data_IF_529634336021
#
_entry.id   IF_529634336021
#
_cell.length_a   1.000
_cell.length_b   1.000
_cell.length_c   1.000
_cell.angle_alpha   90.00
_cell.angle_beta   90.00
_cell.angle_gamma   90.00
#
_symmetry.space_group_name_H-M   'P 1'
#
loop_
_entity.id
_entity.type
_entity.pdbx_description
1 polymer ?
#
# COMPACT_ATOMS: atom_id res chain seq x y z
N UNK A 1 9.01 -8.53 22.10
CA UNK A 1 10.31 -9.00 21.90
C UNK A 1 10.67 -7.16 22.20
N UNK A 2 11.69 -6.91 22.24
CA UNK A 2 12.17 -5.40 22.49
C UNK A 2 12.89 -4.80 21.38
N UNK A 3 12.98 -4.07 20.75
CA UNK A 3 13.62 -3.43 19.80
C UNK A 3 14.55 -2.07 20.04
N UNK A 4 15.63 -2.68 20.10
CA UNK A 4 16.95 -1.58 20.86
C UNK A 4 17.83 -1.20 19.39
N UNK A 5 18.63 0.10 19.33
CA UNK A 5 19.49 0.44 18.44
C UNK A 5 18.79 1.42 16.98
N UNK A 6 19.75 1.78 16.28
CA UNK A 6 19.18 2.38 15.14
C UNK A 6 18.42 1.36 14.30
N UNK A 7 17.52 1.69 13.96
CA UNK A 7 16.63 0.74 12.80
C UNK A 7 16.61 1.94 11.43
N UNK A 8 17.80 2.45 11.03
CA UNK A 8 18.46 3.14 9.60
C UNK A 8 18.76 2.09 8.44
N UNK A 9 18.65 2.87 6.92
CA UNK A 9 18.99 2.15 5.93
C UNK A 9 20.92 1.74 6.40
N UNK A 10 20.82 0.62 6.01
CA UNK A 10 22.38 -0.02 6.04
C UNK A 10 22.84 -0.92 7.74
N UNK A 11 22.11 -0.68 9.12
CA UNK A 11 22.13 -1.13 10.06
C UNK A 11 21.06 -2.16 10.32
N UNK A 12 21.65 -3.49 10.91
CA UNK A 12 21.02 -4.47 10.67
C UNK A 12 19.68 -4.65 11.04
N UNK A 13 18.90 -5.08 9.94
CA UNK A 13 17.14 -5.16 9.77
C UNK A 13 17.20 -6.69 10.89
N UNK A 14 16.25 -6.76 11.95
CA UNK A 14 15.63 -7.30 12.90
C UNK A 14 15.64 -8.29 12.37
N UNK A 15 16.18 -10.22 12.83
CA UNK A 15 16.16 -11.88 12.25
C UNK A 15 14.95 -12.00 12.08
N UNK A 16 13.82 -11.18 10.99
CA UNK A 16 12.28 -11.72 11.04
C UNK A 16 12.24 -13.39 10.96
N UNK A 17 12.76 -14.16 10.00
CA UNK A 17 12.83 -15.24 9.81
C UNK A 17 13.11 -16.30 10.82
N UNK A 18 14.08 -15.72 11.85
CA UNK A 18 14.53 -16.68 13.12
C UNK A 18 12.87 -16.27 13.96
N UNK A 19 12.43 -14.68 14.19
CA UNK A 19 11.16 -14.36 14.55
C UNK A 19 9.93 -15.27 14.48
N UNK A 20 9.97 -15.35 12.81
CA UNK A 20 8.52 -16.35 12.29
C UNK A 20 8.52 -17.38 12.86
N UNK A 21 9.57 -18.23 12.72
CA UNK A 21 10.20 -19.47 13.26
C UNK A 21 9.94 -19.54 14.67
N UNK A 22 10.45 -19.06 15.63
CA UNK A 22 9.70 -18.77 17.06
C UNK A 22 8.22 -18.69 17.31
N UNK A 23 7.60 -17.94 16.46
CA UNK A 23 6.17 -17.50 16.78
C UNK A 23 5.35 -18.58 16.30
N UNK A 24 5.73 -19.47 15.01
CA UNK A 24 5.02 -20.39 14.02
C UNK A 24 5.42 -21.80 15.25
N UNK A 25 6.51 -22.26 15.84
CA UNK A 25 6.64 -22.78 16.76
C UNK A 25 5.76 -22.88 18.27
N UNK A 26 5.67 -21.72 19.05
CA UNK A 26 5.38 -21.50 20.29
C UNK A 26 3.46 -20.99 19.97
N UNK A 27 2.93 -20.68 19.10
CA UNK A 27 2.33 -20.22 19.17
C UNK A 27 1.50 -19.41 20.12
N UNK A 28 2.53 -18.05 20.38
CA UNK A 28 1.69 -17.22 21.73
C UNK A 28 0.30 -16.32 21.48
N UNK A 29 -0.41 -16.38 22.44
CA UNK A 29 -1.83 -15.50 22.20
C UNK A 29 -1.71 -13.99 22.03
N UNK A 30 -0.35 -13.51 22.24
CA UNK A 30 0.02 -12.25 22.34
C UNK A 30 1.47 -12.14 21.74
N UNK A 31 1.51 -11.10 20.77
CA UNK A 31 3.39 -10.41 20.36
C UNK A 31 3.42 -9.03 21.08
N UNK A 32 4.10 -8.39 22.13
CA UNK A 32 4.59 -7.17 22.32
C UNK A 32 5.81 -6.68 21.45
N UNK A 33 5.87 -5.74 20.89
CA UNK A 33 6.92 -5.22 20.66
C UNK A 33 7.15 -3.41 20.94
N UNK A 34 7.85 -3.71 22.38
CA UNK A 34 8.55 -2.86 22.81
C UNK A 34 9.76 -2.01 22.24
N UNK A 35 9.28 -0.22 21.72
CA UNK A 35 10.08 1.03 21.50
C UNK A 35 10.85 1.45 22.73
N UNK A 36 11.20 0.97 23.42
CA UNK A 36 11.76 1.72 24.69
C UNK A 36 13.32 2.23 24.72
N UNK A 37 14.29 1.29 24.05
CA UNK A 37 15.41 1.20 23.63
C UNK A 37 15.66 1.45 22.16
N UNK A 38 14.44 1.99 21.47
CA UNK A 38 15.21 2.39 19.78
C UNK A 38 15.47 3.90 19.52
N UNK A 39 16.71 3.73 18.83
CA UNK A 39 17.65 5.16 18.50
C UNK A 39 16.75 5.61 17.46
N UNK A 40 17.59 6.06 16.51
CA UNK A 40 17.33 6.62 15.38
C UNK A 40 16.64 5.69 14.30
N UNK A 41 15.19 5.79 13.71
CA UNK A 41 14.55 5.10 12.72
C UNK A 41 13.86 6.01 11.15
N UNK A 42 13.67 4.79 10.71
CA UNK A 42 13.27 5.06 9.26
C UNK A 42 12.05 4.44 8.57
N UNK A 43 11.90 4.19 7.14
CA UNK A 43 11.25 3.06 7.15
C UNK A 43 11.31 1.32 7.11
N UNK A 44 12.60 1.28 6.96
CA UNK A 44 12.73 -0.50 7.66
C UNK A 44 12.35 -1.10 8.55
N UNK A 45 11.93 0.25 9.63
CA UNK A 45 11.08 -0.46 11.25
C UNK A 45 10.01 -0.30 10.69
N UNK A 46 9.21 0.36 10.06
CA UNK A 46 7.74 0.30 10.11
C UNK A 46 7.40 -0.73 8.71
N UNK A 47 8.54 -1.51 8.11
CA UNK A 47 8.03 -2.21 6.95
C UNK A 47 8.50 -3.47 8.48
N UNK A 48 9.08 -3.63 9.03
CA UNK A 48 9.53 -4.76 10.04
C UNK A 48 7.93 -5.09 10.60
N UNK A 49 7.95 -4.06 11.67
CA UNK A 49 6.35 -3.78 12.22
C UNK A 49 5.16 -4.12 11.56
N UNK A 50 5.09 -3.91 10.37
CA UNK A 50 3.59 -3.98 9.88
C UNK A 50 4.11 -5.43 9.38
N UNK A 51 5.69 -5.92 9.11
CA UNK A 51 5.47 -7.65 8.40
C UNK A 51 4.97 -8.41 9.82
N UNK A 52 5.28 -8.03 11.10
CA UNK A 52 5.23 -8.69 12.15
C UNK A 52 3.34 -8.87 12.77
N UNK A 53 2.99 -7.67 12.23
CA UNK A 53 1.81 -7.04 12.32
C UNK A 53 1.08 -8.35 11.40
N UNK A 54 1.28 -8.50 10.21
CA UNK A 54 0.57 -9.33 9.41
C UNK A 54 0.82 -10.64 9.93
N UNK A 55 1.98 -11.14 10.06
CA UNK A 55 2.12 -12.98 10.41
C UNK A 55 1.01 -12.87 11.43
N UNK A 56 1.23 -11.93 12.63
CA UNK A 56 0.77 -12.26 13.79
C UNK A 56 -0.84 -12.35 13.38
N UNK A 57 -1.76 -11.45 12.64
CA UNK A 57 -2.65 -11.46 11.97
C UNK A 57 -3.28 -12.91 11.54
N UNK A 58 -2.13 -13.28 10.53
CA UNK A 58 -2.92 -14.59 9.63
C UNK A 58 -2.55 -15.91 10.48
N UNK A 59 -1.81 -15.54 11.63
CA UNK A 59 -1.89 -16.99 12.93
C UNK A 59 -2.79 -16.61 13.50
N UNK A 60 -3.75 -16.06 14.08
CA UNK A 60 -4.36 -15.39 15.07
C UNK A 60 -4.09 -14.88 16.31
N UNK A 61 -2.67 -14.14 16.29
CA UNK A 61 -1.97 -14.08 17.26
C UNK A 61 -2.38 -12.59 17.15
N UNK A 62 -2.46 -12.06 18.94
CA UNK A 62 -2.68 -10.60 19.11
C UNK A 62 -1.14 -9.68 18.96
N UNK A 63 -1.18 -8.26 18.42
CA UNK A 63 0.16 -7.70 18.47
C UNK A 63 -0.74 -6.44 18.94
N UNK A 64 0.58 -6.02 20.05
CA UNK A 64 0.74 -4.93 20.19
C UNK A 64 1.82 -3.92 20.53
N UNK A 65 1.91 -2.93 20.06
CA UNK A 65 3.16 -2.12 20.13
C UNK A 65 2.94 -0.94 21.32
N UNK A 66 4.43 -1.08 21.80
CA UNK A 66 4.31 -0.05 23.48
C UNK A 66 6.10 0.89 23.50
N UNK A 67 5.56 1.73 24.32
CA UNK A 67 6.44 2.77 24.16
C UNK A 67 7.26 3.19 22.86
N UNK A 68 6.77 3.29 22.00
CA UNK A 68 6.85 3.56 20.51
C UNK A 68 6.79 5.17 20.23
N UNK A 69 8.06 5.54 19.46
CA UNK A 69 7.72 6.64 19.09
C UNK A 69 6.36 7.59 18.28
N UNK A 70 6.08 8.86 19.05
CA UNK A 70 4.77 8.71 18.25
C UNK A 70 4.41 8.82 16.25
N UNK A 71 5.64 9.25 15.90
CA UNK A 71 5.36 8.86 14.63
C UNK A 71 5.00 7.50 13.69
N UNK A 72 5.84 6.41 14.64
CA UNK A 72 5.79 5.61 14.45
C UNK A 72 4.36 4.90 14.84
N UNK A 73 4.03 4.76 16.35
CA UNK A 73 2.70 4.57 16.50
C UNK A 73 1.65 5.20 16.10
N UNK A 74 1.73 6.31 15.46
CA UNK A 74 0.27 6.59 14.30
C UNK A 74 0.57 6.23 12.99
N UNK A 75 1.90 6.25 12.61
CA UNK A 75 1.63 5.50 11.19
C UNK A 75 1.57 3.99 11.15
N UNK A 76 1.94 3.08 12.24
CA UNK A 76 1.57 1.87 12.60
C UNK A 76 -0.24 2.03 12.04
N UNK A 77 -0.67 2.94 13.47
CA UNK A 77 -2.18 2.84 13.65
C UNK A 77 -2.71 2.74 11.92
N UNK A 78 -2.64 3.62 11.28
CA UNK A 78 -3.05 4.40 9.95
C UNK A 78 -2.85 2.77 9.00
N UNK A 79 -1.62 2.30 9.08
CA UNK A 79 -1.56 1.38 8.06
C UNK A 79 -2.06 -0.27 8.53
N UNK A 80 -2.39 -0.09 9.75
CA UNK A 80 -3.37 -1.36 10.52
C UNK A 80 -4.52 -1.32 10.82
N UNK A 81 -5.41 0.08 10.64
CA UNK A 81 -6.68 0.99 10.14
C UNK A 81 -7.67 -0.06 9.11
N UNK A 82 -6.86 0.20 7.91
CA UNK A 82 -7.42 -0.70 7.00
C UNK A 82 -7.47 -2.17 7.21
N UNK A 83 -9.19 -2.21 6.70
CA UNK A 83 -9.31 -3.69 6.77
C UNK A 83 -8.99 -3.55 5.55
N UNK A 84 -7.96 -4.86 5.60
CA UNK A 84 -7.37 -5.48 4.04
C UNK A 84 -8.57 -6.34 3.52
N UNK A 85 -9.07 -5.51 1.87
CA UNK A 85 -9.91 -6.44 1.61
C UNK A 85 -9.67 -7.33 1.23
N UNK A 86 -10.38 -8.34 1.63
CA UNK A 86 -10.38 -9.81 1.63
C UNK A 86 -10.84 -9.73 -0.15
N UNK A 87 -9.78 -10.59 -1.35
CA UNK A 87 -10.92 -10.54 -2.27
C UNK A 87 -11.89 -11.84 -1.78
N UNK A 88 -13.23 -11.39 -2.55
CA UNK A 88 -14.10 -12.06 -2.20
C UNK A 88 -14.37 -14.28 -2.31
N UNK A 89 -13.72 -14.54 -2.08
CA UNK A 89 -13.45 -15.84 -1.98
C UNK A 89 -14.98 -16.17 -2.91
N UNK A 90 -14.39 -16.64 -4.14
CA UNK A 90 -15.25 -16.99 -5.63
C UNK A 90 -15.57 -18.31 -4.42
N UNK A 91 -16.72 -18.46 -3.66
CA UNK A 91 -17.57 -20.04 -4.30
C UNK A 91 -17.57 -20.19 -5.42
N UNK A 92 -16.84 -21.54 -5.78
CA UNK A 92 -16.91 -22.49 -6.80
C UNK A 92 -18.15 -22.23 -7.08
N UNK A 93 -19.28 -21.32 -7.43
CA UNK A 93 -19.97 -21.72 -8.36
C UNK A 93 -20.00 -21.71 -10.00
N UNK A 94 -20.81 -23.03 -9.57
CA UNK A 94 -21.23 -23.36 -11.17
C UNK A 94 -20.66 -23.25 -12.19
N UNK A 95 -19.69 -23.05 -13.35
CA UNK A 95 -19.53 -22.47 -14.27
C UNK A 95 -20.45 -22.70 -15.13
N UNK A 96 -21.73 -22.92 -15.06
CA UNK A 96 -22.84 -23.22 -15.81
C UNK A 96 -23.74 -21.83 -15.68
N UNK A 97 -23.39 -21.18 -14.23
CA UNK A 97 -24.38 -20.28 -14.03
C UNK A 97 -24.46 -19.03 -14.32
N UNK A 98 -23.01 -18.84 -15.11
CA UNK A 98 -22.44 -17.64 -16.06
C UNK A 98 -22.43 -17.14 -16.95
N UNK A 99 -23.39 -17.96 -17.89
CA UNK A 99 -23.52 -17.93 -19.19
C UNK A 99 -24.84 -17.66 -18.89
N UNK A 100 -25.46 -15.94 -18.31
CA UNK A 100 -26.52 -15.69 -18.35
C UNK A 100 -26.21 -14.10 -18.76
N UNK A 101 -26.19 -14.03 -20.34
CA UNK A 101 -26.08 -12.14 -20.81
C UNK A 101 -26.82 -11.11 -20.45
N UNK A 102 -27.66 -11.31 -19.73
CA UNK A 102 -27.87 -10.38 -19.43
C UNK A 102 -27.55 -9.51 -18.32
N UNK A 103 -26.96 -10.68 -17.26
CA UNK A 103 -26.23 -10.38 -15.88
C UNK A 103 -24.65 -9.81 -15.98
N UNK A 104 -24.23 -10.26 -17.47
CA UNK A 104 -23.14 -9.67 -17.50
C UNK A 104 -23.21 -8.52 -18.30
N UNK A 105 -24.21 -8.12 -19.24
CA UNK A 105 -24.90 -6.60 -19.40
C UNK A 105 -24.78 -5.68 -18.78
N UNK A 106 -25.39 -6.00 -17.50
CA UNK A 106 -26.00 -5.24 -16.45
C UNK A 106 -24.43 -4.69 -15.64
N UNK A 107 -23.73 -5.38 -15.22
CA UNK A 107 -22.80 -5.42 -14.60
C UNK A 107 -21.52 -4.85 -15.40
N UNK A 108 -21.37 -4.98 -16.86
CA UNK A 108 -20.34 -4.27 -18.11
C UNK A 108 -21.23 -2.66 -17.84
N UNK A 109 -22.29 -2.77 -17.88
CA UNK A 109 -23.00 -1.01 -17.99
C UNK A 109 -22.32 -0.24 -17.04
N UNK A 110 -22.85 -0.67 -15.66
CA UNK A 110 -22.51 -0.29 -14.26
C UNK A 110 -20.62 1.03 -14.77
N UNK A 111 -19.98 -0.42 -14.65
CA UNK A 111 -18.10 -0.01 -14.39
C UNK A 111 -18.01 0.72 -15.88
N UNK A 112 -18.29 0.71 -16.86
CA UNK A 112 -18.59 1.51 -18.44
C UNK A 112 -19.07 2.46 -18.07
N UNK A 113 -19.79 3.06 -17.76
CA UNK A 113 -20.49 4.60 -17.48
C UNK A 113 -19.37 5.28 -16.74
N UNK A 114 -19.10 4.46 -15.38
CA UNK A 114 -18.11 5.67 -14.74
C UNK A 114 -16.48 5.47 -15.19
N UNK A 115 -16.09 4.32 -15.90
CA UNK A 115 -14.79 4.15 -16.90
C UNK A 115 -14.95 5.48 -17.81
N UNK A 116 -16.10 5.82 -18.68
CA UNK A 116 -16.49 6.89 -19.62
C UNK A 116 -16.61 8.08 -19.07
N UNK A 117 -17.61 8.26 -18.12
CA UNK A 117 -16.95 9.60 -17.18
C UNK A 117 -15.88 9.74 -17.42
N UNK A 118 -15.16 9.34 -16.24
CA UNK A 118 -13.91 9.79 -16.38
C UNK A 118 -12.89 9.88 -17.45
N UNK A 119 -12.76 9.22 -18.34
CA UNK A 119 -12.33 9.01 -19.70
C UNK A 119 -12.47 10.09 -20.38
N UNK A 120 -14.52 10.49 -20.50
CA UNK A 120 -14.76 12.16 -21.06
C UNK A 120 -14.29 13.08 -20.65
N UNK A 121 -13.28 13.51 -19.22
CA UNK A 121 -13.27 14.24 -18.72
C UNK A 121 -11.91 14.73 -18.70
N UNK A 122 -11.26 13.64 -18.77
CA UNK A 122 -9.87 13.57 -19.55
C UNK A 122 -9.78 14.36 -20.60
N UNK A 123 -10.83 13.55 -21.83
CA UNK A 123 -10.85 13.81 -22.95
C UNK A 123 -11.22 15.42 -23.06
N UNK A 124 -11.95 16.04 -22.81
CA UNK A 124 -12.16 17.08 -22.69
C UNK A 124 -10.71 18.00 -22.02
N UNK A 125 -10.36 17.77 -21.02
CA UNK A 125 -9.92 18.36 -20.32
C UNK A 125 -7.92 18.62 -21.36
N UNK A 126 -7.76 17.49 -21.88
CA UNK A 126 -6.97 17.45 -23.26
C UNK A 126 -7.12 17.94 -24.00
N UNK A 127 -8.20 18.01 -24.95
CA UNK A 127 -9.02 18.54 -25.86
C UNK A 127 -8.69 20.38 -25.45
N UNK A 128 -9.00 21.09 -24.44
CA UNK A 128 -9.39 22.38 -23.83
C UNK A 128 -7.75 22.43 -24.12
N UNK A 129 -6.79 21.68 -23.15
CA UNK A 129 -5.13 22.23 -23.23
C UNK A 129 -4.68 22.04 -24.95
N UNK A 130 -4.67 21.57 -25.62
CA UNK A 130 -4.19 21.43 -26.87
C UNK A 130 -4.94 22.20 -27.72
N UNK A 131 -6.37 22.92 -27.29
CA UNK A 131 -7.16 24.10 -28.17
C UNK A 131 -6.46 25.00 -27.40
N UNK A 132 -5.63 25.44 -26.81
CA UNK A 132 -5.32 26.14 -25.77
C UNK A 132 -5.92 27.33 -25.23
N UNK A 133 -7.07 26.78 -24.72
CA UNK A 133 -8.43 27.21 -23.79
C UNK A 133 -8.28 26.68 -22.55
N UNK A 134 -7.12 26.36 -22.20
CA UNK A 134 -6.77 25.90 -20.88
C UNK A 134 -6.50 27.15 -19.71
N UNK A 135 -6.90 27.24 -19.40
CA UNK A 135 -6.02 28.86 -18.33
C UNK A 135 -4.57 28.82 -18.18
N UNK A 136 -4.25 27.41 -18.34
CA UNK A 136 -2.77 27.19 -17.97
C UNK A 136 -1.84 27.11 -19.20
N UNK A 137 -0.60 27.75 -18.77
CA UNK A 137 0.25 27.87 -20.07
C UNK A 137 0.90 26.85 -21.06
N UNK A 138 0.60 26.72 -21.97
CA UNK A 138 0.95 25.34 -22.50
C UNK A 138 2.40 25.23 -22.58
N UNK A 139 3.54 26.17 -22.71
CA UNK A 139 4.78 26.09 -21.83
C UNK A 139 5.03 25.70 -20.36
N UNK A 140 3.92 25.73 -19.69
CA UNK A 140 4.05 24.70 -18.06
C UNK A 140 3.84 24.21 -18.22
N UNK A 141 2.96 23.53 -18.62
CA UNK A 141 2.62 21.86 -18.96
C UNK A 141 3.38 21.12 -19.45
N UNK A 142 4.20 21.47 -20.88
CA UNK A 142 5.36 20.99 -20.98
C UNK A 142 7.01 20.64 -20.55
N UNK A 143 6.88 21.92 -19.76
CA UNK A 143 8.32 22.36 -18.58
C UNK A 143 8.02 21.06 -17.45
N UNK A 144 6.45 21.04 -16.73
CA UNK A 144 5.96 19.61 -15.90
C UNK A 144 6.18 18.19 -16.36
N UNK A 145 5.81 18.03 -17.82
CA UNK A 145 6.10 16.48 -18.21
C UNK A 145 7.58 16.63 -18.78
N UNK A 146 8.30 17.77 -18.69
CA UNK A 146 9.93 17.15 -19.39
C UNK A 146 10.33 16.67 -17.91
N UNK A 147 10.00 17.23 -16.73
CA UNK A 147 10.43 17.46 -15.44
C UNK A 147 10.18 15.96 -14.83
N UNK A 148 8.99 15.56 -15.11
CA UNK A 148 8.41 13.97 -14.45
C UNK A 148 8.84 13.20 -15.64
N UNK A 149 8.89 13.34 -16.67
CA UNK A 149 9.73 12.33 -17.70
C UNK A 149 11.08 12.36 -18.01
N UNK A 150 11.54 12.73 -19.00
CA UNK A 150 12.95 12.49 -19.23
C UNK A 150 13.93 12.99 -18.02
N UNK A 151 13.46 14.11 -17.23
CA UNK A 151 14.57 14.13 -15.61
C UNK A 151 14.99 13.01 -14.88
N UNK A 152 13.01 12.70 -14.72
CA UNK A 152 13.28 11.67 -13.33
C UNK A 152 14.24 10.53 -14.32
N UNK A 153 13.97 9.96 -15.77
CA UNK A 153 14.38 8.41 -15.97
C UNK A 153 16.14 8.59 -15.69
N UNK A 154 16.86 9.91 -15.19
CA UNK A 154 18.48 9.48 -14.89
C UNK A 154 18.57 9.24 -13.53
N UNK A 155 17.16 9.43 -12.42
CA UNK A 155 17.43 9.09 -11.25
C UNK A 155 16.83 7.82 -11.09
N UNK A 156 15.88 7.32 -11.98
CA UNK A 156 15.26 5.79 -11.66
C UNK A 156 16.04 5.11 -12.65
N UNK A 157 17.09 5.15 -13.49
CA UNK A 157 17.96 4.13 -14.32
C UNK A 157 19.09 4.02 -13.79
N UNK A 158 19.37 4.63 -12.57
CA UNK A 158 20.62 4.23 -11.60
C UNK A 158 20.54 3.48 -10.43
N UNK A 159 19.00 3.35 -10.49
CA UNK A 159 18.72 2.10 -9.14
C UNK A 159 18.45 0.60 -9.69
#
# INVERSE_FOLDING_TARGET
MVLSGDWVQGHGSGNFDALQSELLLRHPAKLMADGSSLGDWDSILMAFLLQCHNLCREEGIAFEARDMPEGVAQLLAVATAVETHQPPVESRGSLLASINPVHLLHKVSGNLQESLGFLGEVTIALSRLLAGKANTRFSDFKEFCYQAGPDAFAIISLT
#
